data_IF_799871068714
#
_entry.id   IF_799871068714
#
_cell.length_a   1.000
_cell.length_b   1.000
_cell.length_c   1.000
_cell.angle_alpha   90.00
_cell.angle_beta   90.00
_cell.angle_gamma   90.00
#
_symmetry.space_group_name_H-M   'P 1'
#
loop_
_entity.id
_entity.type
_entity.pdbx_description
1 polymer ?
#
# COMPACT_ATOMS: atom_id res chain seq x y z
N UNK A 1 23.77 27.39 -24.61
CA UNK A 1 23.75 26.50 -23.58
C UNK A 1 23.30 25.10 -23.95
N UNK A 2 22.22 24.72 -24.90
CA UNK A 2 22.24 23.42 -25.32
C UNK A 2 23.14 22.59 -25.93
N UNK A 3 23.77 23.31 -26.55
CA UNK A 3 25.09 22.72 -27.41
C UNK A 3 26.25 22.13 -25.87
N UNK A 4 26.45 22.85 -24.81
CA UNK A 4 27.40 22.79 -23.93
C UNK A 4 27.27 21.74 -23.01
N UNK A 5 25.69 21.45 -22.59
CA UNK A 5 24.90 20.70 -22.22
C UNK A 5 25.20 19.36 -23.17
N UNK A 6 24.95 19.18 -24.21
CA UNK A 6 25.08 17.85 -25.10
C UNK A 6 26.43 17.49 -25.08
N UNK A 7 27.22 18.50 -25.20
CA UNK A 7 29.15 18.30 -25.02
C UNK A 7 29.52 17.40 -24.07
N UNK A 8 29.00 17.68 -22.86
CA UNK A 8 28.55 17.34 -21.33
C UNK A 8 28.19 16.00 -21.21
N UNK A 9 27.49 15.95 -21.56
CA UNK A 9 26.55 14.62 -21.99
C UNK A 9 27.13 13.28 -22.61
N UNK A 10 27.99 14.20 -23.66
CA UNK A 10 28.54 12.95 -24.72
C UNK A 10 30.23 12.79 -23.98
N UNK A 11 30.78 13.38 -22.72
CA UNK A 11 32.13 13.61 -22.03
C UNK A 11 31.68 12.12 -21.20
N UNK A 12 30.54 12.35 -20.91
CA UNK A 12 30.10 11.87 -19.69
C UNK A 12 29.95 10.11 -20.21
N UNK A 13 30.07 9.64 -21.44
CA UNK A 13 29.79 8.38 -22.18
C UNK A 13 28.34 8.40 -22.80
N UNK A 14 27.41 9.45 -22.81
CA UNK A 14 26.33 9.33 -23.75
C UNK A 14 26.16 9.43 -25.21
N UNK A 15 26.23 8.09 -26.06
CA UNK A 15 25.91 8.42 -27.21
C UNK A 15 25.11 8.74 -28.27
N UNK A 16 25.56 9.63 -29.14
CA UNK A 16 24.60 10.76 -30.17
C UNK A 16 23.57 10.05 -30.37
N UNK A 17 23.73 8.47 -30.81
CA UNK A 17 22.34 7.91 -31.23
C UNK A 17 22.13 6.52 -31.15
N UNK A 18 21.11 6.37 -30.10
CA UNK A 18 20.37 5.55 -29.29
C UNK A 18 19.13 5.31 -29.56
N UNK A 19 18.83 4.21 -29.59
CA UNK A 19 17.79 3.59 -29.87
C UNK A 19 16.51 4.30 -28.78
N UNK A 20 15.31 4.89 -29.22
CA UNK A 20 14.22 5.41 -28.16
C UNK A 20 13.52 4.75 -27.03
N UNK A 21 13.97 5.15 -26.21
CA UNK A 21 13.41 4.79 -24.69
C UNK A 21 14.45 3.64 -24.13
N UNK A 22 15.79 3.75 -24.60
CA UNK A 22 17.13 2.98 -24.16
C UNK A 22 17.56 3.71 -22.99
N UNK A 23 17.85 2.67 -22.09
CA UNK A 23 18.77 3.22 -20.57
C UNK A 23 20.17 4.31 -21.30
N UNK A 24 20.36 5.41 -20.50
CA UNK A 24 21.18 6.43 -20.81
C UNK A 24 22.05 6.71 -19.57
N UNK A 25 23.60 6.48 -19.34
CA UNK A 25 24.06 6.97 -18.60
C UNK A 25 23.99 8.23 -17.73
N UNK A 26 23.51 9.24 -18.37
CA UNK A 26 23.00 10.78 -18.01
C UNK A 26 22.17 11.03 -18.85
N UNK A 27 21.37 11.78 -18.55
CA UNK A 27 20.04 12.78 -19.40
C UNK A 27 20.28 14.30 -18.66
N UNK A 28 20.21 15.51 -19.04
CA UNK A 28 20.21 16.70 -18.53
C UNK A 28 18.85 17.40 -18.91
N UNK A 29 17.98 18.05 -18.15
CA UNK A 29 16.88 18.67 -18.83
C UNK A 29 17.42 20.16 -18.13
N UNK A 30 16.66 21.07 -19.29
CA UNK A 30 16.61 22.34 -19.09
C UNK A 30 15.32 22.99 -18.34
N UNK A 31 15.08 22.96 -16.53
CA UNK A 31 14.05 22.94 -16.35
C UNK A 31 13.50 24.19 -16.62
N UNK A 32 14.14 25.45 -16.42
CA UNK A 32 14.31 26.93 -15.93
C UNK A 32 15.14 27.90 -16.15
N UNK A 33 15.07 29.26 -16.79
CA UNK A 33 16.07 30.18 -16.94
C UNK A 33 15.24 31.02 -16.76
N UNK A 34 16.63 32.22 -16.39
CA UNK A 34 16.10 33.74 -15.96
C UNK A 34 17.42 34.18 -16.65
N UNK A 35 17.04 35.85 -17.01
CA UNK A 35 17.46 36.66 -17.63
C UNK A 35 17.30 37.89 -16.89
N UNK A 36 18.30 38.87 -15.86
CA UNK A 36 18.04 39.77 -15.44
C UNK A 36 16.50 39.66 -14.34
N UNK A 37 16.14 38.26 -14.07
CA UNK A 37 14.91 38.44 -13.12
C UNK A 37 13.38 38.29 -13.73
N UNK A 38 13.81 37.79 -15.25
CA UNK A 38 12.64 37.55 -15.83
C UNK A 38 12.99 35.87 -16.70
N UNK A 39 12.02 35.62 -16.66
CA UNK A 39 11.42 34.29 -17.29
C UNK A 39 12.03 34.27 -18.58
N UNK A 40 12.95 33.46 -19.03
CA UNK A 40 13.38 33.16 -20.26
C UNK A 40 12.21 31.90 -20.96
N UNK A 41 11.61 32.22 -22.05
CA UNK A 41 10.67 31.60 -22.87
C UNK A 41 11.28 30.82 -24.21
N UNK A 42 11.60 29.64 -24.48
CA UNK A 42 11.62 29.37 -25.57
C UNK A 42 10.91 28.18 -26.13
N UNK A 43 10.35 28.23 -27.05
CA UNK A 43 9.38 27.05 -27.89
C UNK A 43 9.66 26.88 -29.49
N UNK A 44 10.70 25.74 -29.25
CA UNK A 44 11.50 25.56 -30.60
C UNK A 44 11.46 23.82 -30.55
N UNK A 45 11.65 23.25 -31.64
CA UNK A 45 11.58 21.78 -31.74
C UNK A 45 12.75 20.90 -30.86
N UNK A 46 13.86 21.63 -30.43
CA UNK A 46 15.14 21.30 -29.72
C UNK A 46 14.87 21.29 -28.60
N UNK A 47 14.04 22.51 -27.97
CA UNK A 47 14.37 23.25 -26.73
C UNK A 47 13.28 24.10 -26.37
N UNK A 48 12.24 23.17 -25.39
CA UNK A 48 11.18 24.20 -24.56
C UNK A 48 11.70 24.50 -22.92
N UNK A 49 11.61 25.98 -23.14
CA UNK A 49 11.81 26.25 -21.43
C UNK A 49 10.39 27.04 -21.13
N UNK A 50 9.64 27.17 -20.01
CA UNK A 50 9.88 25.97 -18.95
C UNK A 50 9.79 24.93 -19.67
N UNK A 51 10.74 23.64 -18.89
CA UNK A 51 10.35 22.62 -19.68
C UNK A 51 8.98 21.99 -19.60
N UNK A 52 8.23 21.58 -20.88
CA UNK A 52 7.09 21.09 -20.83
C UNK A 52 6.50 19.92 -19.41
N UNK A 53 7.18 19.29 -18.86
CA UNK A 53 6.96 18.35 -18.12
C UNK A 53 7.54 18.82 -16.88
N UNK A 54 7.96 19.62 -16.53
CA UNK A 54 8.32 20.01 -15.04
C UNK A 54 7.00 20.34 -13.85
N UNK A 55 5.82 20.14 -14.09
CA UNK A 55 4.83 20.31 -13.25
C UNK A 55 4.44 18.96 -13.62
N UNK A 56 4.20 18.03 -14.59
CA UNK A 56 4.20 16.76 -14.54
C UNK A 56 4.60 15.92 -13.49
N UNK A 57 6.30 15.61 -13.41
CA UNK A 57 6.97 14.73 -12.53
C UNK A 57 7.83 15.37 -11.66
N UNK A 58 7.04 14.29 -10.58
CA UNK A 58 7.62 14.88 -9.04
C UNK A 58 8.66 14.25 -8.64
N UNK A 59 9.48 13.76 -9.62
CA UNK A 59 11.03 13.75 -8.90
C UNK A 59 11.54 14.69 -9.65
N UNK A 60 11.48 16.10 -10.29
CA UNK A 60 11.69 16.81 -10.52
C UNK A 60 11.45 17.91 -10.30
N UNK A 61 10.20 17.82 -9.89
CA UNK A 61 9.54 18.99 -8.76
C UNK A 61 9.69 19.03 -6.93
N UNK A 62 10.23 17.81 -6.24
CA UNK A 62 10.60 17.82 -4.74
C UNK A 62 11.80 18.29 -4.82
N UNK A 63 12.86 17.87 -5.53
CA UNK A 63 14.33 18.37 -5.32
C UNK A 63 14.39 19.81 -5.28
N UNK A 64 13.21 20.15 -6.86
CA UNK A 64 13.45 21.60 -7.40
C UNK A 64 12.68 23.11 -6.14
N UNK A 65 11.98 21.98 -5.13
CA UNK A 65 11.38 22.95 -4.28
C UNK A 65 11.99 22.68 -2.90
N UNK A 66 13.01 22.26 -2.70
CA UNK A 66 14.25 22.09 -1.95
C UNK A 66 14.87 23.48 -2.05
N UNK A 67 15.75 23.80 -3.15
CA UNK A 67 16.38 24.76 -3.73
C UNK A 67 15.83 26.09 -3.69
N UNK A 68 14.47 26.15 -4.29
CA UNK A 68 14.12 27.22 -4.54
C UNK A 68 12.07 27.44 -4.71
N UNK A 69 12.20 27.33 -2.83
CA UNK A 69 11.00 27.06 -2.57
C UNK A 69 9.74 27.86 -3.10
N UNK A 70 10.07 29.30 -3.48
CA UNK A 70 9.79 30.55 -3.70
C UNK A 70 9.27 30.41 -5.01
N UNK A 71 10.12 30.21 -6.07
CA UNK A 71 10.21 30.03 -7.54
C UNK A 71 8.78 30.02 -8.00
N UNK A 72 7.62 30.59 -9.07
CA UNK A 72 6.51 30.85 -9.36
C UNK A 72 7.05 30.47 -10.62
N UNK A 73 6.96 29.79 -11.44
CA UNK A 73 6.47 29.74 -13.14
C UNK A 73 5.26 29.63 -14.01
N UNK A 74 5.21 30.33 -14.58
CA UNK A 74 3.47 30.62 -15.40
C UNK A 74 2.41 30.43 -14.14
N UNK A 75 2.75 31.76 -13.11
CA UNK A 75 1.76 31.40 -11.96
C UNK A 75 1.66 30.05 -11.25
N UNK A 76 2.69 29.37 -10.70
CA UNK A 76 2.54 28.17 -9.94
C UNK A 76 3.55 27.87 -9.00
N UNK A 77 3.27 28.37 -7.88
CA UNK A 77 4.68 28.42 -7.36
C UNK A 77 4.96 26.37 -7.00
N UNK A 78 6.78 26.77 -7.33
CA UNK A 78 6.82 25.57 -7.33
C UNK A 78 7.20 24.84 -5.68
N UNK A 79 6.98 25.39 -4.41
CA UNK A 79 6.89 24.34 -3.07
C UNK A 79 4.85 23.78 -3.42
N UNK A 80 4.11 24.69 -3.58
CA UNK A 80 2.65 24.42 -3.64
C UNK A 80 2.73 23.10 -4.75
N UNK A 81 2.96 23.33 -6.23
CA UNK A 81 2.83 22.58 -6.89
C UNK A 81 3.45 21.25 -6.21
N UNK A 82 4.53 20.98 -5.84
CA UNK A 82 5.40 20.32 -4.92
C UNK A 82 5.09 19.05 -4.18
N UNK A 83 3.96 19.66 -3.42
CA UNK A 83 3.03 19.50 -2.51
C UNK A 83 1.87 18.51 -2.70
N UNK A 84 1.48 19.13 -3.93
CA UNK A 84 0.33 18.28 -5.06
C UNK A 84 0.91 17.29 -5.57
N UNK A 85 1.85 16.90 -5.70
CA UNK A 85 2.73 15.94 -6.70
C UNK A 85 3.82 15.34 -5.63
N UNK A 86 3.94 15.51 -3.98
CA UNK A 86 4.49 14.24 -3.61
C UNK A 86 3.39 13.18 -4.06
N UNK A 87 4.50 12.33 -4.54
CA UNK A 87 4.04 10.89 -4.91
C UNK A 87 3.84 10.35 -3.56
N UNK A 88 2.76 10.22 -3.23
CA UNK A 88 2.11 9.18 -2.21
C UNK A 88 2.83 7.77 -2.65
N UNK A 89 4.13 7.95 -1.69
CA UNK A 89 4.37 6.05 -2.08
C UNK A 89 3.39 5.52 -0.87
N UNK A 90 2.65 4.44 -1.41
CA UNK A 90 2.34 3.49 -1.03
C UNK A 90 2.84 2.74 0.02
N UNK A 91 2.99 2.98 1.14
CA UNK A 91 3.48 1.62 2.16
C UNK A 91 3.29 0.39 1.65
N UNK A 92 4.29 -0.74 1.31
CA UNK A 92 3.64 -2.15 0.93
C UNK A 92 3.85 -3.00 2.41
N UNK A 93 2.92 -3.32 2.68
CA UNK A 93 2.22 -4.55 3.18
C UNK A 93 2.46 -5.80 2.69
N UNK A 94 3.68 -6.82 3.23
CA UNK A 94 3.53 -7.98 2.24
C UNK A 94 2.87 -9.07 3.60
N UNK A 95 2.44 -10.03 2.66
CA UNK A 95 1.92 -11.13 3.28
C UNK A 95 2.60 -12.64 3.54
N UNK A 96 2.54 -13.00 4.77
CA UNK A 96 3.25 -14.49 5.17
C UNK A 96 2.20 -15.14 5.39
N UNK A 97 1.84 -16.19 4.97
CA UNK A 97 1.06 -17.61 5.29
C UNK A 97 1.22 -18.59 5.96
N UNK A 98 0.99 -18.83 7.45
CA UNK A 98 1.69 -19.90 8.11
C UNK A 98 0.18 -20.58 8.51
N UNK A 99 0.40 -21.58 7.20
CA UNK A 99 -0.87 -22.74 7.32
C UNK A 99 -0.23 -24.03 5.99
N UNK A 100 -1.19 -25.07 6.47
CA UNK A 100 -0.64 -26.35 6.18
C UNK A 100 -1.23 -26.59 4.31
N UNK A 101 -1.82 -25.46 3.85
CA UNK A 101 -1.76 -25.40 2.52
C UNK A 101 -0.78 -25.37 1.40
N UNK A 102 0.04 -26.06 1.32
CA UNK A 102 1.18 -26.10 0.57
C UNK A 102 0.82 -26.16 -0.72
N UNK A 103 -0.59 -26.76 -1.56
CA UNK A 103 -1.58 -26.58 -2.68
C UNK A 103 -1.38 -25.26 -3.38
N UNK A 104 -1.43 -24.16 -2.87
CA UNK A 104 -0.91 -22.74 -3.41
C UNK A 104 0.41 -22.34 -3.40
N UNK A 105 0.88 -22.66 -3.11
CA UNK A 105 2.29 -22.18 -2.95
C UNK A 105 2.62 -20.63 -1.99
N UNK A 106 1.74 -20.86 -1.41
CA UNK A 106 1.84 -19.33 0.04
C UNK A 106 1.80 -19.55 0.72
N UNK A 107 1.94 -20.63 1.29
CA UNK A 107 1.37 -21.38 3.02
C UNK A 107 2.20 -22.24 3.51
N UNK A 108 3.00 -21.71 4.59
CA UNK A 108 3.63 -22.95 5.45
C UNK A 108 4.16 -22.92 6.60
N UNK A 109 3.80 -24.09 7.23
CA UNK A 109 4.12 -24.27 8.55
C UNK A 109 5.33 -24.42 8.90
N UNK A 110 6.36 -24.78 7.81
CA UNK A 110 7.95 -24.82 7.96
C UNK A 110 8.59 -23.32 8.40
N UNK A 111 9.28 -23.72 9.87
CA UNK A 111 10.08 -22.36 10.35
C UNK A 111 11.40 -22.18 9.33
N UNK A 112 11.51 -22.75 8.67
CA UNK A 112 12.84 -22.18 7.89
C UNK A 112 12.19 -21.52 6.54
N UNK A 113 11.19 -22.39 5.64
CA UNK A 113 10.56 -21.79 5.05
C UNK A 113 9.81 -19.95 5.56
N UNK A 114 9.43 -20.22 6.30
CA UNK A 114 9.02 -18.53 6.83
C UNK A 114 9.75 -17.80 7.39
N UNK A 115 10.91 -18.02 7.60
CA UNK A 115 12.05 -17.45 8.25
C UNK A 115 13.02 -16.77 7.14
N UNK A 116 12.96 -17.60 5.70
CA UNK A 116 13.59 -17.28 4.21
C UNK A 116 12.82 -15.61 3.51
N UNK A 117 11.58 -15.86 4.07
CA UNK A 117 10.21 -15.86 3.33
C UNK A 117 10.68 -14.14 3.86
N UNK A 118 10.46 -14.30 5.26
CA UNK A 118 10.66 -12.85 6.20
C UNK A 118 11.98 -11.98 6.00
N UNK A 119 13.15 -13.19 6.14
CA UNK A 119 14.56 -12.31 5.25
C UNK A 119 14.50 -11.68 4.28
N UNK A 120 14.33 -12.31 3.31
CA UNK A 120 13.75 -11.48 1.86
C UNK A 120 13.13 -9.96 1.55
N UNK A 121 12.02 -10.36 2.85
CA UNK A 121 11.00 -9.37 2.85
C UNK A 121 11.91 -8.18 3.64
N UNK A 122 12.71 -8.30 3.99
CA UNK A 122 13.51 -7.09 5.17
C UNK A 122 14.22 -6.97 4.37
N UNK A 123 15.01 -7.51 3.49
CA UNK A 123 16.34 -7.38 2.40
C UNK A 123 15.55 -6.23 1.44
N UNK A 124 14.17 -6.31 0.86
CA UNK A 124 13.46 -5.50 0.33
C UNK A 124 12.65 -4.33 0.95
N UNK A 125 13.33 -4.38 1.77
CA UNK A 125 12.61 -3.02 2.92
C UNK A 125 10.90 -2.53 2.79
N UNK A 126 10.44 -3.73 3.04
CA UNK A 126 9.01 -3.42 3.21
C UNK A 126 8.68 -2.93 4.30
N UNK A 127 7.51 -2.01 4.06
CA UNK A 127 6.74 -1.37 5.65
C UNK A 127 6.47 -2.10 6.46
N UNK A 128 5.88 -3.39 6.13
CA UNK A 128 4.83 -4.15 7.03
C UNK A 128 5.14 -5.53 6.63
N UNK A 129 5.12 -6.43 7.64
CA UNK A 129 5.09 -7.91 7.29
C UNK A 129 3.56 -8.29 7.82
N UNK A 130 2.96 -9.18 6.71
CA UNK A 130 1.24 -9.31 7.63
C UNK A 130 1.05 -11.13 8.02
N UNK A 131 1.31 -11.22 9.15
CA UNK A 131 1.09 -12.82 9.51
C UNK A 131 -0.08 -13.05 9.57
N UNK A 132 -0.76 -13.81 8.76
CA UNK A 132 -1.62 -15.16 9.33
C UNK A 132 -1.84 -16.38 9.01
N UNK A 133 -1.79 -17.20 10.59
CA UNK A 133 -2.15 -18.69 10.34
C UNK A 133 -3.64 -18.97 10.42
N UNK A 134 -4.67 -18.52 9.64
CA UNK A 134 -5.78 -18.71 9.05
C UNK A 134 -5.55 -18.29 7.74
N UNK A 135 -6.80 -19.42 7.24
CA UNK A 135 -6.80 -18.64 5.79
C UNK A 135 -8.68 -18.34 5.57
N UNK A 136 -8.39 -16.96 4.99
CA UNK A 136 -8.99 -16.34 4.73
C UNK A 136 -10.67 -16.62 3.02
N UNK A 137 -9.73 -17.73 2.80
CA UNK A 137 -10.18 -18.38 1.66
C UNK A 137 -12.03 -18.69 1.78
N UNK A 138 -12.81 -18.03 0.84
CA UNK A 138 -14.30 -19.08 1.42
C UNK A 138 -14.37 -20.56 1.48
N UNK A 139 -13.94 -21.31 1.16
CA UNK A 139 -13.25 -22.91 1.06
C UNK A 139 -13.15 -23.49 2.66
N UNK A 140 -12.17 -22.41 3.09
CA UNK A 140 -11.35 -22.53 4.58
C UNK A 140 -12.50 -22.60 5.74
N UNK A 141 -12.02 -23.59 6.28
CA UNK A 141 -12.84 -23.76 7.84
C UNK A 141 -12.15 -22.74 8.88
N UNK A 142 -12.89 -22.14 9.47
CA UNK A 142 -12.31 -21.26 10.43
C UNK A 142 -11.91 -22.01 11.82
N UNK A 143 -10.07 -21.71 12.34
CA UNK A 143 -9.92 -22.42 13.14
C UNK A 143 -9.95 -21.57 14.12
N UNK A 144 -9.74 -22.66 15.81
CA UNK A 144 -9.71 -21.95 16.74
C UNK A 144 -8.48 -20.77 17.18
N UNK A 145 -8.46 -19.78 17.83
CA UNK A 145 -7.48 -19.33 18.57
C UNK A 145 -6.45 -19.99 18.72
N UNK A 146 -6.54 -21.17 19.61
CA UNK A 146 -5.39 -22.06 20.05
C UNK A 146 -4.77 -22.83 18.85
N UNK A 147 -5.35 -23.00 17.76
CA UNK A 147 -4.49 -23.82 16.68
C UNK A 147 -3.91 -22.86 16.04
N UNK A 148 -4.70 -21.64 15.68
CA UNK A 148 -3.87 -20.28 15.32
C UNK A 148 -2.79 -20.17 16.10
N UNK A 149 -2.80 -20.12 17.26
CA UNK A 149 -1.13 -20.35 18.32
C UNK A 149 -0.31 -20.93 18.10
N UNK A 150 -1.14 -22.58 17.71
CA UNK A 150 0.05 -23.73 18.06
C UNK A 150 0.43 -23.20 16.62
N UNK A 151 -0.20 -22.98 15.52
CA UNK A 151 0.54 -22.53 13.97
C UNK A 151 2.11 -21.90 14.11
N UNK A 152 1.61 -20.49 14.33
CA UNK A 152 2.76 -19.46 14.90
C UNK A 152 3.74 -19.98 15.58
N UNK A 153 3.67 -21.14 16.22
CA UNK A 153 4.57 -21.09 17.25
C UNK A 153 5.56 -22.69 16.80
N UNK A 154 4.57 -23.15 16.18
CA UNK A 154 5.23 -24.02 15.12
C UNK A 154 6.11 -23.96 14.11
N UNK A 155 5.95 -22.83 13.30
CA UNK A 155 6.49 -22.19 12.31
C UNK A 155 7.33 -21.09 13.29
N UNK A 156 7.95 -21.21 14.01
CA UNK A 156 8.74 -20.17 15.29
C UNK A 156 8.62 -18.79 14.55
N UNK A 157 7.84 -18.05 14.34
CA UNK A 157 7.42 -16.85 13.79
C UNK A 157 7.77 -15.97 15.21
N UNK A 158 7.61 -15.87 16.32
CA UNK A 158 8.27 -15.29 17.59
C UNK A 158 9.87 -14.73 17.65
N UNK A 159 10.34 -16.00 17.40
CA UNK A 159 12.43 -15.82 17.35
C UNK A 159 12.73 -15.32 16.32
N UNK A 160 11.86 -15.74 15.18
CA UNK A 160 11.96 -14.63 13.50
C UNK A 160 11.33 -13.18 13.60
N UNK A 161 10.52 -12.64 14.28
CA UNK A 161 10.23 -11.69 14.90
C UNK A 161 11.48 -10.85 15.39
N UNK A 162 11.71 -11.52 16.40
CA UNK A 162 12.83 -10.71 17.26
C UNK A 162 14.50 -10.91 16.75
N UNK A 163 14.60 -11.83 15.60
CA UNK A 163 15.44 -11.58 15.60
C UNK A 163 15.42 -10.30 14.26
N UNK A 164 14.73 -9.98 13.45
CA UNK A 164 14.49 -9.20 12.54
C UNK A 164 13.52 -7.89 13.09
N UNK A 165 13.39 -7.51 14.50
CA UNK A 165 12.57 -6.35 14.85
C UNK A 165 13.15 -4.98 14.55
N UNK A 166 14.76 -5.38 14.70
CA UNK A 166 15.29 -3.86 14.43
C UNK A 166 15.80 -3.43 13.70
N UNK A 167 15.19 -3.92 12.48
CA UNK A 167 15.30 -3.45 10.90
C UNK A 167 14.20 -2.65 10.69
N UNK A 168 13.69 -1.63 11.58
CA UNK A 168 12.39 -0.17 11.33
C UNK A 168 10.90 -0.79 10.57
N UNK A 169 11.01 -2.58 10.24
CA UNK A 169 10.08 -3.37 9.94
C UNK A 169 8.75 -2.99 10.78
N UNK A 170 7.16 -3.05 10.74
CA UNK A 170 6.52 -3.34 11.77
C UNK A 170 5.81 -5.30 11.24
N UNK A 171 5.77 -5.16 12.45
CA UNK A 171 5.21 -6.84 11.98
C UNK A 171 3.57 -6.92 12.62
N UNK A 172 2.90 -7.03 11.79
CA UNK A 172 0.86 -7.26 11.93
C UNK A 172 0.45 -9.08 11.90
N UNK A 173 -0.10 -9.23 12.87
CA UNK A 173 -0.91 -10.36 12.91
C UNK A 173 -2.17 -9.91 12.30
N UNK A 174 -2.47 -11.12 10.74
CA UNK A 174 -3.50 -11.11 10.51
C UNK A 174 -5.06 -12.33 12.06
N UNK A 175 -5.17 -11.62 11.86
CA UNK A 175 -6.22 -12.51 13.32
C UNK A 175 -7.33 -11.42 13.57
N UNK A 176 -8.76 -12.49 13.82
CA UNK A 176 -9.99 -11.48 14.45
C UNK A 176 -10.16 -12.54 15.83
N UNK A 177 -9.22 -13.31 16.30
CA UNK A 177 -9.13 -13.72 17.41
C UNK A 177 -8.81 -12.75 18.69
N UNK A 178 -9.35 -12.25 20.03
CA UNK A 178 -8.90 -11.17 20.41
C UNK A 178 -7.64 -11.91 21.63
N UNK A 179 -7.84 -13.29 22.01
CA UNK A 179 -6.93 -14.23 22.47
C UNK A 179 -5.48 -14.33 21.45
N UNK A 180 -5.46 -14.21 20.29
CA UNK A 180 -4.58 -14.77 19.35
C UNK A 180 -3.56 -13.26 19.37
N UNK A 181 -4.24 -11.90 18.84
CA UNK A 181 -3.92 -10.66 19.55
C UNK A 181 -3.15 -10.19 20.46
N UNK A 182 -3.59 -10.58 21.62
CA UNK A 182 -2.81 -10.24 22.61
C UNK A 182 -1.78 -10.59 22.80
N UNK A 183 -1.63 -12.23 22.81
CA UNK A 183 -0.96 -12.97 23.34
C UNK A 183 0.27 -12.79 21.87
N UNK A 184 0.28 -12.67 20.74
CA UNK A 184 1.08 -11.56 19.39
C UNK A 184 1.81 -10.39 19.91
N UNK A 185 0.59 -9.46 20.62
CA UNK A 185 1.00 -7.99 20.62
C UNK A 185 2.04 -8.37 22.01
N UNK A 186 2.12 -8.74 23.14
CA UNK A 186 2.74 -9.15 23.96
C UNK A 186 4.44 -9.78 23.68
N UNK A 187 4.15 -10.65 22.73
CA UNK A 187 5.38 -11.49 22.31
C UNK A 187 6.29 -10.52 20.73
N UNK A 188 5.99 -9.25 20.17
CA UNK A 188 6.73 -8.37 19.88
C UNK A 188 5.40 -7.75 18.39
N UNK A 189 4.72 -7.99 18.12
CA UNK A 189 3.56 -7.80 17.20
C UNK A 189 3.20 -6.42 17.34
N UNK A 190 3.07 -5.49 16.12
CA UNK A 190 3.51 -3.79 16.40
C UNK A 190 1.93 -3.64 15.62
N UNK A 191 1.55 -4.53 15.31
CA UNK A 191 -0.02 -4.24 14.44
C UNK A 191 -0.88 -5.46 14.57
N UNK A 192 -2.59 -5.27 15.24
CA UNK A 192 -3.40 -6.25 14.91
C UNK A 192 -4.14 -5.86 13.64
N UNK A 193 -3.82 -6.66 12.53
CA UNK A 193 -5.07 -6.76 11.15
C UNK A 193 -6.38 -7.49 11.17
N UNK A 194 -7.69 -7.10 12.09
CA UNK A 194 -8.56 -7.98 11.67
C UNK A 194 -9.59 -7.53 10.43
N UNK A 195 -9.57 -8.50 9.83
CA UNK A 195 -10.81 -8.71 8.96
C UNK A 195 -12.05 -8.98 9.60
N UNK A 196 -12.36 -9.20 10.32
CA UNK A 196 -13.79 -8.64 11.00
C UNK A 196 -14.05 -7.24 11.70
N UNK A 197 -13.06 -6.40 11.50
CA UNK A 197 -13.65 -4.70 12.02
C UNK A 197 -13.91 -5.01 12.99
N UNK A 198 -12.89 -5.47 14.00
CA UNK A 198 -13.12 -5.09 15.40
C UNK A 198 -14.41 -4.66 16.14
N UNK A 199 -15.07 -5.69 15.40
CA UNK A 199 -17.00 -6.27 15.70
C UNK A 199 -16.40 -6.91 17.71
N UNK A 200 -15.56 -7.46 18.06
CA UNK A 200 -15.47 -8.02 19.24
C UNK A 200 -14.52 -7.05 19.95
N UNK A 201 -15.21 -6.65 21.01
CA UNK A 201 -14.98 -5.06 21.77
C UNK A 201 -13.89 -5.65 22.56
N UNK A 202 -13.45 -6.57 22.91
CA UNK A 202 -12.05 -7.08 23.19
C UNK A 202 -10.68 -6.63 22.65
N UNK A 203 -10.72 -6.54 21.62
CA UNK A 203 -9.79 -5.78 20.59
C UNK A 203 -9.90 -4.33 20.91
N UNK A 204 -10.91 -3.44 21.00
CA UNK A 204 -10.65 -2.41 21.95
C UNK A 204 -9.87 -2.11 22.92
N UNK A 205 -9.99 -2.76 23.85
CA UNK A 205 -9.68 -3.22 25.18
C UNK A 205 -8.18 -3.67 24.72
N UNK A 206 -7.74 -4.25 24.08
CA UNK A 206 -5.83 -4.69 23.43
C UNK A 206 -5.32 -3.66 23.04
N UNK A 207 -5.95 -2.40 22.60
CA UNK A 207 -5.56 -1.36 21.75
C UNK A 207 -5.39 -0.20 22.73
N UNK A 208 -6.45 -0.24 23.88
CA UNK A 208 -6.19 0.71 25.06
C UNK A 208 -5.58 0.65 25.92
N UNK A 209 -4.91 -0.92 26.22
CA UNK A 209 -3.64 -1.69 27.14
C UNK A 209 -2.04 -1.13 26.59
N UNK A 210 -2.34 -1.03 25.25
CA UNK A 210 -0.92 -1.10 24.64
C UNK A 210 -0.85 -0.18 23.22
N UNK A 211 -0.60 1.21 23.96
CA UNK A 211 -0.52 2.72 23.11
C UNK A 211 0.53 2.74 22.00
N UNK A 212 1.53 1.51 21.79
CA UNK A 212 2.59 1.49 20.53
C UNK A 212 2.16 1.19 19.64
N UNK A 213 0.81 0.26 19.79
CA UNK A 213 0.64 -0.46 18.77
C UNK A 213 -0.06 0.06 17.64
N UNK A 214 -0.62 -0.60 15.99
CA UNK A 214 -1.81 0.13 15.65
C UNK A 214 -2.94 -1.30 14.90
N UNK A 215 -3.81 -0.55 14.64
CA UNK A 215 -4.90 -1.45 14.01
C UNK A 215 -4.91 -1.42 12.76
N UNK A 216 -5.63 -2.31 12.06
CA UNK A 216 -6.06 -2.32 10.62
C UNK A 216 -7.18 -2.61 11.06
N UNK A 217 -8.19 -2.40 10.69
CA UNK A 217 -9.87 -2.22 10.44
C UNK A 217 -10.52 -2.15 9.25
N UNK A 218 -11.16 -3.41 8.92
CA UNK A 218 -11.57 -3.70 7.76
C UNK A 218 -13.07 -3.86 7.92
N UNK A 219 -13.88 -3.37 6.58
CA UNK A 219 -15.07 -3.52 6.11
C UNK A 219 -15.16 -4.67 5.79
N UNK A 220 -16.15 -5.28 6.83
CA UNK A 220 -16.14 -6.61 5.91
C UNK A 220 -17.68 -7.06 6.52
N UNK A 221 -18.56 -7.75 5.60
CA UNK A 221 -19.85 -8.35 5.83
C UNK A 221 -20.02 -9.50 6.52
N UNK A 222 -19.25 -10.40 6.11
CA UNK A 222 -18.39 -11.95 6.26
C UNK A 222 -17.28 -11.81 6.90
N UNK A 223 -16.28 -12.28 7.52
CA UNK A 223 -15.18 -12.67 7.94
C UNK A 223 -14.42 -13.15 6.91
N UNK A 224 -15.03 -14.30 6.34
CA UNK A 224 -14.48 -15.33 5.05
C UNK A 224 -14.51 -15.19 3.53
N UNK A 225 -15.10 -13.81 3.49
CA UNK A 225 -15.33 -13.65 2.22
C UNK A 225 -16.44 -14.91 1.30
N UNK A 226 -17.19 -14.92 2.28
CA UNK A 226 -18.63 -15.60 0.97
C UNK A 226 -19.00 -15.00 0.30
N UNK A 227 -19.15 -15.53 -0.86
CA UNK A 227 -19.61 -15.28 -2.09
C UNK A 227 -20.98 -14.59 -1.97
N UNK A 228 -21.32 -16.10 -1.54
CA UNK A 228 -22.90 -15.95 -1.15
C UNK A 228 -23.69 -14.45 -0.14
N UNK A 229 -22.78 -13.64 0.44
CA UNK A 229 -23.42 -12.88 1.18
C UNK A 229 -22.62 -11.49 1.09
N UNK A 230 -23.12 -11.18 -0.09
CA UNK A 230 -22.70 -9.91 -0.84
C UNK A 230 -23.84 -8.77 -0.67
N UNK A 231 -23.42 -7.34 -0.45
CA UNK A 231 -24.10 -6.26 -0.19
C UNK A 231 -25.07 -6.57 -2.06
N UNK A 232 -26.24 -5.76 -1.64
CA UNK A 232 -27.34 -6.06 -2.81
C UNK A 232 -26.42 -4.81 -3.92
N UNK A 233 -26.35 -5.71 -5.42
CA UNK A 233 -25.69 -4.86 -6.01
C UNK A 233 -26.26 -3.50 -6.54
N UNK A 234 -27.70 -2.87 -6.41
CA UNK A 234 -27.68 -1.44 -6.33
C UNK A 234 -27.49 -0.89 -5.09
N UNK A 235 -26.86 -1.07 -4.20
CA UNK A 235 -26.35 -0.48 -2.92
C UNK A 235 -25.49 0.55 -3.41
N UNK A 236 -25.74 2.18 -2.62
CA UNK A 236 -24.32 2.94 -3.11
C UNK A 236 -23.38 2.44 -1.78
N UNK A 237 -22.24 1.89 -2.43
CA UNK A 237 -21.35 1.98 -2.01
C UNK A 237 -20.37 2.56 -0.81
N UNK A 238 -20.56 3.83 -1.45
CA UNK A 238 -19.73 4.70 -1.58
C UNK A 238 -20.50 5.61 0.40
N UNK A 239 -21.66 5.75 0.10
CA UNK A 239 -22.61 5.90 1.17
C UNK A 239 -22.15 5.12 2.15
N UNK A 240 -22.14 3.81 2.13
CA UNK A 240 -22.19 2.43 3.00
C UNK A 240 -20.43 2.75 3.64
N UNK A 241 -19.80 2.85 2.77
CA UNK A 241 -18.28 3.32 3.55
C UNK A 241 -18.09 4.42 4.11
N UNK A 242 -18.65 5.47 3.89
CA UNK A 242 -18.73 6.85 4.50
C UNK A 242 -19.44 6.67 5.88
N UNK A 243 -20.56 5.70 5.93
CA UNK A 243 -21.49 5.44 7.35
C UNK A 243 -20.57 4.58 8.22
N UNK A 244 -19.90 3.53 7.60
CA UNK A 244 -18.59 2.81 8.54
C UNK A 244 -17.50 3.48 9.19
N UNK A 245 -16.86 4.19 8.08
CA UNK A 245 -15.76 4.84 8.79
C UNK A 245 -16.29 6.13 9.58
N UNK A 246 -17.20 6.50 9.40
CA UNK A 246 -18.00 7.00 10.99
C UNK A 246 -17.91 6.72 11.93
N UNK A 247 -18.74 5.13 12.01
CA UNK A 247 -18.52 4.09 13.26
C UNK A 247 -17.48 3.68 13.15
N UNK A 248 -16.49 3.40 12.48
CA UNK A 248 -15.20 3.44 13.40
C UNK A 248 -14.72 4.42 14.16
N UNK A 249 -14.58 6.35 13.43
CA UNK A 249 -14.10 6.92 14.18
C UNK A 249 -14.79 7.30 15.60
N UNK A 250 -16.39 6.93 15.47
CA UNK A 250 -17.08 7.05 16.55
C UNK A 250 -16.87 6.17 17.93
N UNK A 251 -16.29 4.46 17.58
CA UNK A 251 -15.62 3.75 17.97
C UNK A 251 -14.22 4.08 18.85
N UNK A 252 -12.97 4.68 18.05
CA UNK A 252 -12.25 4.76 18.28
C UNK A 252 -12.40 5.79 19.19
N UNK A 253 -13.02 6.94 19.44
CA UNK A 253 -13.12 8.24 20.24
C UNK A 253 -14.00 7.35 21.52
N UNK A 254 -14.75 6.60 21.61
CA UNK A 254 -15.38 6.17 22.98
C UNK A 254 -14.52 4.94 23.79
N UNK A 255 -13.87 4.73 22.86
CA UNK A 255 -12.22 3.96 23.12
C UNK A 255 -11.10 4.58 23.79
N UNK A 256 -10.74 6.11 23.34
CA UNK A 256 -9.55 6.84 23.28
C UNK A 256 -8.78 6.51 22.60
N UNK A 257 -8.80 6.12 21.50
CA UNK A 257 -7.73 5.41 20.56
C UNK A 257 -7.55 6.62 19.52
N UNK A 258 -6.40 7.26 19.58
CA UNK A 258 -5.75 8.09 18.52
C UNK A 258 -5.90 7.79 17.19
N UNK A 259 -6.81 8.32 16.06
CA UNK A 259 -7.17 7.63 14.62
C UNK A 259 -5.95 7.62 13.89
N UNK A 260 -5.01 8.14 14.51
CA UNK A 260 -3.66 7.67 13.75
C UNK A 260 -2.54 6.68 14.16
N UNK A 261 -3.16 5.74 14.62
CA UNK A 261 -3.35 4.48 15.27
C UNK A 261 -4.04 3.06 14.40
N UNK A 262 -4.73 4.57 13.77
CA UNK A 262 -5.85 3.20 12.89
C UNK A 262 -5.76 3.55 11.29
N UNK A 263 -5.82 2.14 10.88
CA UNK A 263 -5.83 2.19 9.46
C UNK A 263 -6.77 1.64 8.77
N UNK A 264 -7.26 1.58 8.14
CA UNK A 264 -8.71 1.48 7.38
C UNK A 264 -8.68 0.41 6.35
N UNK A 265 -9.53 -0.18 5.79
CA UNK A 265 -9.14 -1.01 4.92
C UNK A 265 -10.60 -1.58 4.13
N UNK A 266 -11.15 -0.79 3.17
CA UNK A 266 -12.53 -0.87 2.58
C UNK A 266 -12.89 -2.50 2.12
N UNK A 267 -11.88 -3.52 2.73
CA UNK A 267 -12.54 -4.70 2.04
C UNK A 267 -12.81 -5.61 0.82
N UNK A 268 -11.77 -4.90 0.07
CA UNK A 268 -11.73 -5.41 -1.51
C UNK A 268 -12.04 -7.11 -1.36
N UNK A 269 -13.18 -7.84 -2.18
CA UNK A 269 -13.31 -9.09 -1.88
C UNK A 269 -14.13 -10.02 -0.58
N UNK A 270 -14.55 -8.85 0.36
CA UNK A 270 -15.17 -9.15 1.30
C UNK A 270 -16.50 -8.84 1.83
N UNK A 271 -17.62 -9.71 1.46
CA UNK A 271 -19.28 -8.88 1.32
C UNK A 271 -19.65 -8.43 0.39
N UNK A 272 -19.20 -8.47 -1.09
CA UNK A 272 -18.99 -7.67 -1.70
C UNK A 272 -18.73 -8.26 -3.49
N UNK A 273 -19.29 -7.36 -4.32
CA UNK A 273 -19.50 -8.21 -5.51
C UNK A 273 -18.23 -7.34 -6.56
N UNK A 274 -17.83 -8.67 -7.56
CA UNK A 274 -16.54 -8.13 -8.18
C UNK A 274 -16.67 -6.89 -8.97
N UNK A 275 -17.95 -6.01 -9.13
CA UNK A 275 -17.92 -4.82 -9.86
C UNK A 275 -17.91 -3.91 -9.00
N UNK A 276 -18.64 -4.10 -7.39
CA UNK A 276 -18.44 -2.95 -6.48
C UNK A 276 -17.17 -2.79 -5.91
N UNK A 277 -16.84 -4.27 -6.03
CA UNK A 277 -14.69 -3.74 -6.06
C UNK A 277 -13.97 -2.98 -6.93
N UNK A 278 -14.57 -3.07 -7.58
CA UNK A 278 -13.82 -2.17 -8.94
C UNK A 278 -14.36 -1.05 -8.90
N UNK A 279 -16.05 -0.82 -8.18
CA UNK A 279 -16.10 0.69 -8.48
C UNK A 279 -15.47 1.43 -7.52
N UNK A 280 -15.04 0.70 -6.27
CA UNK A 280 -14.52 1.23 -5.18
C UNK A 280 -12.93 1.41 -5.09
N UNK A 281 -12.07 0.88 -6.33
CA UNK A 281 -10.56 0.86 -6.85
C UNK A 281 -10.80 2.45 -7.71
N UNK A 282 -11.91 2.37 -8.34
CA UNK A 282 -11.99 3.61 -9.31
C UNK A 282 -12.67 5.32 -8.37
N UNK A 283 -13.10 4.94 -7.73
CA UNK A 283 -13.70 6.02 -7.14
C UNK A 283 -13.22 6.19 -5.20
N UNK A 284 -11.93 5.71 -5.09
CA UNK A 284 -11.03 5.42 -3.75
C UNK A 284 -11.02 7.14 -3.30
N UNK A 285 -11.25 8.03 -4.12
CA UNK A 285 -10.75 9.18 -3.65
C UNK A 285 -11.99 9.95 -3.61
N UNK A 286 -13.07 9.32 -3.89
CA UNK A 286 -14.67 10.09 -3.31
C UNK A 286 -15.66 9.73 -1.74
N UNK A 287 -14.61 8.60 -1.44
CA UNK A 287 -15.07 7.81 -0.04
C UNK A 287 -13.94 8.94 1.15
N UNK A 288 -14.84 9.56 1.76
CA UNK A 288 -14.70 10.17 3.00
C UNK A 288 -13.80 9.88 4.05
N UNK A 289 -12.49 9.31 3.83
CA UNK A 289 -11.54 8.36 4.93
C UNK A 289 -11.64 9.56 6.35
N UNK A 290 -12.02 10.52 6.79
CA UNK A 290 -12.10 11.12 7.69
C UNK A 290 -10.75 11.51 8.57
N UNK A 291 -9.59 11.21 7.51
CA UNK A 291 -8.55 11.16 7.62
C UNK A 291 -7.48 10.48 8.58
N UNK A 292 -8.36 9.59 8.10
CA UNK A 292 -7.42 7.67 8.60
C UNK A 292 -6.66 7.65 7.01
N UNK A 293 -5.99 6.75 7.80
CA UNK A 293 -5.00 6.08 6.82
C UNK A 293 -6.14 5.08 5.83
N UNK A 294 -5.65 4.47 4.98
CA UNK A 294 -6.20 3.67 4.00
C UNK A 294 -5.38 2.77 3.48
N UNK A 295 -6.16 1.27 3.90
CA UNK A 295 -5.08 -0.12 3.59
C UNK A 295 -6.12 -0.40 2.05
N UNK A 296 -5.58 -1.15 1.11
CA UNK A 296 -6.16 -1.81 -0.20
C UNK A 296 -5.60 -3.11 -0.05
N UNK A 297 -6.06 -4.22 0.01
CA UNK A 297 -5.64 -5.61 -0.22
C UNK A 297 -6.70 -6.24 -1.59
N UNK A 298 -5.81 -5.67 -2.22
CA UNK A 298 -6.22 -5.81 -3.74
C UNK A 298 -5.78 -7.24 -4.79
N UNK A 299 -4.30 -7.35 -3.90
CA UNK A 299 -3.72 -8.61 -4.65
C UNK A 299 -4.10 -9.99 -5.07
N UNK A 300 -3.78 -10.68 -6.20
CA UNK A 300 -4.46 -11.75 -7.14
C UNK A 300 -6.23 -12.24 -6.78
N UNK A 301 -6.70 -10.78 -6.09
CA UNK A 301 -8.10 -11.12 -6.35
C UNK A 301 -9.10 -11.43 -6.96
N UNK A 302 -10.45 -12.28 -6.83
CA UNK A 302 -10.99 -13.02 -7.85
C UNK A 302 -11.94 -12.16 -8.69
N UNK A 303 -12.13 -10.71 -8.07
CA UNK A 303 -13.18 -9.55 -9.13
C UNK A 303 -11.82 -9.75 -10.07
N UNK A 304 -10.88 -9.67 -10.15
CA UNK A 304 -10.26 -9.22 -11.94
C UNK A 304 -10.50 -10.32 -12.64
N UNK A 305 -11.06 -11.42 -12.51
CA UNK A 305 -11.87 -12.28 -13.76
C UNK A 305 -12.60 -11.34 -14.53
N UNK A 306 -13.86 -10.50 -14.29
CA UNK A 306 -14.02 -9.27 -14.53
C UNK A 306 -13.43 -8.23 -15.91
N UNK A 307 -11.86 -8.13 -15.53
CA UNK A 307 -11.41 -7.36 -16.51
C UNK A 307 -10.75 -8.47 -17.47
N UNK A 308 -10.94 -10.11 -17.78
CA UNK A 308 -10.76 -10.55 -18.43
C UNK A 308 -9.41 -11.21 -18.23
N UNK A 309 -8.83 -11.34 -16.71
CA UNK A 309 -7.78 -11.78 -16.29
C UNK A 309 -7.89 -12.90 -15.95
N UNK A 310 -6.90 -14.57 -16.38
CA UNK A 310 -7.29 -15.69 -16.90
C UNK A 310 -6.18 -16.47 -16.16
N UNK A 311 -5.02 -15.92 -16.06
CA UNK A 311 -3.68 -16.55 -15.58
C UNK A 311 -3.09 -16.25 -14.43
N UNK A 312 -2.42 -17.05 -13.61
CA UNK A 312 -2.13 -16.09 -12.38
C UNK A 312 -0.67 -14.84 -12.98
N UNK A 313 0.29 -15.12 -14.08
CA UNK A 313 1.05 -14.04 -14.58
C UNK A 313 0.22 -12.76 -15.20
N UNK A 314 -1.25 -12.97 -15.73
CA UNK A 314 -1.70 -11.60 -15.97
C UNK A 314 -2.67 -11.01 -14.53
N UNK A 315 -2.86 -11.63 -13.45
CA UNK A 315 -2.97 -11.14 -12.03
C UNK A 315 -2.24 -10.71 -11.61
N UNK A 316 -0.73 -11.14 -11.68
CA UNK A 316 0.39 -10.33 -10.85
C UNK A 316 0.46 -8.85 -11.61
N UNK A 317 0.12 -8.66 -13.09
CA UNK A 317 0.50 -7.81 -13.99
C UNK A 317 -0.64 -6.80 -13.99
N UNK A 318 -1.69 -7.14 -13.49
CA UNK A 318 -3.31 -6.66 -13.07
C UNK A 318 -2.78 -6.04 -11.99
N UNK A 319 -2.29 -6.92 -10.75
CA UNK A 319 -2.17 -6.35 -9.16
C UNK A 319 -1.11 -5.31 -9.64
N UNK A 320 0.00 -4.93 -10.04
CA UNK A 320 1.02 -4.02 -10.27
C UNK A 320 -0.08 -2.79 -11.29
N UNK A 321 -0.28 -2.91 -11.90
CA UNK A 321 -1.31 -1.43 -12.63
C UNK A 321 -2.54 -1.23 -11.95
N UNK A 322 -2.92 -1.99 -10.64
CA UNK A 322 -3.98 -1.02 -9.64
C UNK A 322 -3.50 -0.48 -8.73
N UNK A 323 -1.83 -1.11 -8.06
CA UNK A 323 -1.11 -0.78 -7.14
C UNK A 323 -0.71 0.66 -7.70
N UNK A 324 -0.35 0.85 -8.82
CA UNK A 324 0.11 2.20 -9.47
C UNK A 324 -1.06 2.69 -9.63
N UNK A 325 -2.16 2.87 -9.63
CA UNK A 325 -3.48 3.64 -9.82
C UNK A 325 -4.23 3.68 -8.30
N UNK A 326 -3.98 3.25 -7.42
CA UNK A 326 -4.07 3.00 -5.98
C UNK A 326 -3.08 4.05 -5.80
N UNK A 327 -1.50 4.00 -5.38
CA UNK A 327 -1.09 4.68 -5.29
C UNK A 327 -0.81 6.24 -5.59
N UNK A 328 -1.34 6.16 -6.81
CA UNK A 328 -1.75 8.01 -7.65
C UNK A 328 -2.72 8.50 -6.65
N UNK A 329 -4.24 7.56 -6.87
CA UNK A 329 -5.16 7.92 -5.67
C UNK A 329 -4.72 8.42 -4.15
N UNK A 330 -3.66 7.90 -3.59
CA UNK A 330 -3.77 8.42 -2.46
C UNK A 330 -3.92 7.54 -1.26
N UNK A 331 -3.77 6.13 -1.80
CA UNK A 331 -3.70 5.14 -0.84
C UNK A 331 -2.45 4.98 0.03
N UNK A 332 -2.31 4.80 1.40
CA UNK A 332 -1.33 5.01 2.11
C UNK A 332 -0.71 3.54 2.20
N UNK A 333 -1.41 2.18 2.11
CA UNK A 333 -0.68 1.00 2.51
C UNK A 333 -1.60 0.22 1.42
N UNK A 334 -0.69 -0.45 0.44
CA UNK A 334 -0.67 -1.57 -0.26
C UNK A 334 -0.36 -3.30 0.42
N UNK A 335 -1.55 -3.97 0.50
CA UNK A 335 -1.47 -5.11 1.04
C UNK A 335 -1.54 -6.43 0.00
N UNK A 336 -0.26 -7.05 -0.56
CA UNK A 336 0.30 -7.66 -1.56
C UNK A 336 1.07 -8.57 -1.03
N UNK A 337 0.91 -9.88 -1.96
CA UNK A 337 1.26 -11.18 -1.80
C UNK A 337 2.22 -11.67 -2.71
N UNK A 338 3.20 -10.65 -3.31
CA UNK A 338 4.81 -10.21 -2.94
C UNK A 338 4.68 -9.02 -3.71
N UNK A 339 6.26 -8.23 -3.71
CA UNK A 339 6.41 -6.79 -4.29
C UNK A 339 6.23 -6.62 -6.06
N UNK A 340 5.57 -5.72 -6.00
CA UNK A 340 5.47 -4.73 -7.21
C UNK A 340 6.95 -4.72 -7.70
N UNK A 341 6.94 -4.77 -8.86
CA UNK A 341 8.31 -4.08 -9.93
C UNK A 341 7.65 -2.93 -10.03
N UNK A 342 7.98 -1.94 -9.57
CA UNK A 342 7.32 -0.21 -9.50
C UNK A 342 8.68 -0.05 -10.68
#
# INVERSE_FOLDING_TARGET
MLQKIKQIETIMGREPIHKLWSPRIIDIDILYCEKQGFPVIITTAELIIPHKELFNRAFVLDPLSHIAPNLSINGKNILTESKKQVLHQSAIMAIVNVNNNSFSGDGSIDANINENKIHSLVEQRVAFIDIGAESTNPKSLPISAEEELNRLKTADIFNTIKKYKTNGIRFSIDTYHPKTAEFCIKNGFDVINDVNGFKDERMWKIMQENHNIEAIIMHSIVPNGDKKNVLPEKANIIDILNEWVIDVEKKARENNIDKNRIIIDYGIGFGKTAKQDLFIINNIDKIDNRGFRVLIGHSMKSFMKILGVKTNTERQDMTNKISSLLTKKGVDVLRLHGLVNC
#
